data_IF_786312582585
#
_entry.id   IF_786312582585
#
_cell.length_a   1.000
_cell.length_b   1.000
_cell.length_c   1.000
_cell.angle_alpha   90.00
_cell.angle_beta   90.00
_cell.angle_gamma   90.00
#
_symmetry.space_group_name_H-M   'P 1'
#
loop_
_entity.id
_entity.type
_entity.pdbx_description
1 polymer ?
#
# COMPACT_ATOMS: atom_id res chain seq x y z
N UNK A 1 17.89 -3.25 -8.59
CA UNK A 1 19.09 -1.99 -8.37
C UNK A 1 18.97 -0.76 -7.25
N UNK A 2 17.33 -0.19 -7.40
CA UNK A 2 16.93 0.82 -6.01
C UNK A 2 17.42 0.14 -4.79
N UNK A 3 17.05 -0.97 -4.50
CA UNK A 3 16.74 -1.57 -3.36
C UNK A 3 18.43 -1.50 -2.43
N UNK A 4 19.43 -2.03 -3.92
CA UNK A 4 20.66 -2.12 -3.53
C UNK A 4 21.52 -0.55 -3.10
N UNK A 5 20.81 0.48 -3.80
CA UNK A 5 21.19 1.91 -3.35
C UNK A 5 21.12 2.10 -2.06
N UNK A 6 19.44 1.99 -1.68
CA UNK A 6 18.92 2.22 -0.60
C UNK A 6 19.73 1.61 0.42
N UNK A 7 19.73 0.07 0.45
CA UNK A 7 20.61 -0.02 1.28
C UNK A 7 22.42 0.68 1.63
N UNK A 8 23.09 0.27 0.44
CA UNK A 8 24.37 1.17 0.80
C UNK A 8 24.12 2.75 1.45
N UNK A 9 22.94 3.34 1.24
CA UNK A 9 22.69 4.85 1.78
C UNK A 9 22.13 4.13 3.42
N UNK A 10 21.78 3.27 3.90
CA UNK A 10 21.30 3.01 5.33
C UNK A 10 19.91 3.03 5.34
N UNK A 11 19.51 3.72 4.11
CA UNK A 11 17.95 3.82 4.24
C UNK A 11 17.00 2.44 4.07
N UNK A 12 17.41 1.36 3.75
CA UNK A 12 16.81 0.15 3.54
C UNK A 12 17.92 -1.07 4.40
N UNK A 13 17.43 -1.96 5.33
CA UNK A 13 17.92 -3.10 5.83
C UNK A 13 18.67 -4.28 4.93
N UNK A 14 20.03 -4.48 5.19
CA UNK A 14 19.88 -5.83 4.61
C UNK A 14 18.83 -6.76 4.06
N UNK A 15 18.60 -7.18 5.09
CA UNK A 15 17.35 -8.52 5.34
C UNK A 15 16.21 -7.81 4.23
N UNK A 16 15.97 -6.87 3.73
CA UNK A 16 14.98 -6.18 2.55
C UNK A 16 15.21 -6.87 1.28
N UNK A 17 16.41 -6.82 1.09
CA UNK A 17 16.90 -7.94 -0.22
C UNK A 17 16.78 -8.83 -0.90
N UNK A 18 16.07 -9.43 0.48
CA UNK A 18 14.95 -10.99 -0.25
C UNK A 18 14.14 -10.43 -1.41
N UNK A 19 14.79 -10.45 -2.44
CA UNK A 19 14.32 -10.05 -4.02
C UNK A 19 13.32 -11.44 -3.86
N UNK A 20 12.29 -11.08 -4.35
CA UNK A 20 11.29 -11.71 -4.90
C UNK A 20 10.82 -11.54 -6.42
N UNK A 21 11.41 -12.30 -7.24
CA UNK A 21 11.00 -11.88 -8.74
C UNK A 21 9.95 -13.24 -9.51
N UNK A 22 9.02 -12.38 -9.97
CA UNK A 22 8.17 -13.44 -10.93
C UNK A 22 8.73 -13.05 -12.49
N UNK A 23 8.50 -13.98 -13.27
CA UNK A 23 9.19 -14.68 -14.44
C UNK A 23 8.18 -15.40 -15.21
N UNK A 24 7.88 -14.80 -16.80
CA UNK A 24 7.84 -16.20 -17.09
C UNK A 24 8.35 -17.14 -17.82
N UNK A 25 8.46 -18.51 -17.46
CA UNK A 25 9.63 -19.14 -17.82
C UNK A 25 9.17 -19.85 -19.75
N UNK A 26 10.27 -20.26 -20.24
CA UNK A 26 9.97 -21.01 -21.50
C UNK A 26 8.97 -22.02 -21.44
N UNK A 27 9.21 -22.56 -20.28
CA UNK A 27 7.53 -23.59 -20.62
C UNK A 27 6.41 -22.69 -20.55
N UNK A 28 6.34 -21.30 -20.70
CA UNK A 28 5.16 -20.36 -20.84
C UNK A 28 4.24 -19.90 -19.47
N UNK A 29 5.16 -20.82 -18.40
CA UNK A 29 4.45 -20.44 -16.96
C UNK A 29 5.11 -19.64 -16.40
N UNK A 30 4.49 -18.70 -14.81
CA UNK A 30 5.40 -18.15 -14.05
C UNK A 30 5.22 -18.92 -12.60
N UNK A 31 6.64 -17.99 -12.54
CA UNK A 31 7.74 -18.41 -11.67
C UNK A 31 8.46 -17.26 -11.09
N UNK A 32 8.37 -17.84 -9.33
CA UNK A 32 8.76 -16.97 -8.42
C UNK A 32 10.15 -17.18 -7.82
N UNK A 33 10.96 -16.92 -8.07
CA UNK A 33 12.19 -17.03 -7.46
C UNK A 33 12.37 -15.67 -6.45
N UNK A 34 13.04 -16.78 -5.01
CA UNK A 34 12.72 -16.03 -3.41
C UNK A 34 14.68 -16.65 -3.15
N UNK A 35 15.49 -15.89 -3.59
CA UNK A 35 16.59 -16.48 -2.82
C UNK A 35 17.33 -17.37 -3.92
N UNK A 36 17.33 -18.28 -3.17
CA UNK A 36 17.89 -19.76 -4.11
C UNK A 36 16.49 -20.85 -4.85
N UNK A 37 15.65 -20.18 -3.57
CA UNK A 37 14.07 -21.04 -4.37
C UNK A 37 13.61 -20.69 -5.68
N UNK A 38 13.15 -21.48 -6.29
CA UNK A 38 12.13 -21.35 -7.47
C UNK A 38 11.15 -22.13 -7.28
N UNK A 39 9.94 -21.57 -7.35
CA UNK A 39 8.67 -22.16 -7.33
C UNK A 39 7.36 -21.26 -8.74
N UNK A 40 7.22 -22.73 -9.12
CA UNK A 40 5.93 -22.69 -9.98
C UNK A 40 4.20 -22.03 -9.24
N UNK A 41 3.99 -20.91 -9.85
CA UNK A 41 2.84 -20.09 -9.18
C UNK A 41 1.73 -19.52 -10.48
N UNK A 42 1.99 -20.29 -11.59
CA UNK A 42 0.97 -20.03 -12.52
C UNK A 42 -0.41 -20.26 -11.85
N UNK A 43 -1.15 -21.53 -11.34
CA UNK A 43 -2.43 -21.22 -10.64
C UNK A 43 -2.30 -19.75 -9.88
N UNK A 44 -1.95 -19.05 -9.65
CA UNK A 44 -2.08 -18.42 -8.54
C UNK A 44 -1.98 -16.68 -9.55
N UNK A 45 -1.43 -17.21 -10.48
CA UNK A 45 -1.52 -15.71 -11.36
C UNK A 45 -3.24 -15.44 -12.25
N UNK A 46 -4.03 -14.36 -12.00
CA UNK A 46 -5.57 -14.44 -12.15
C UNK A 46 -5.34 -14.33 -14.10
N UNK A 47 -4.42 -13.28 -14.05
CA UNK A 47 -4.51 -13.52 -15.53
C UNK A 47 -3.05 -12.99 -16.62
N UNK A 48 -2.85 -12.87 -17.91
CA UNK A 48 -1.56 -12.62 -18.69
C UNK A 48 -1.36 -10.91 -18.60
N UNK A 49 -0.35 -10.88 -18.42
CA UNK A 49 -0.16 -9.41 -18.83
C UNK A 49 0.75 -9.20 -19.44
N UNK A 50 1.02 -7.51 -20.45
CA UNK A 50 2.35 -7.51 -21.70
C UNK A 50 3.41 -7.77 -21.24
N UNK A 51 4.32 -7.91 -21.97
CA UNK A 51 5.48 -8.47 -21.63
C UNK A 51 6.36 -7.47 -21.29
N UNK A 52 6.43 -5.95 -21.35
CA UNK A 52 6.86 -4.97 -20.73
C UNK A 52 6.27 -4.69 -19.37
N UNK A 53 4.87 -5.49 -18.86
CA UNK A 53 4.67 -5.23 -17.50
C UNK A 53 5.58 -6.71 -16.63
N UNK A 54 5.68 -6.65 -15.36
CA UNK A 54 5.72 -7.59 -14.45
C UNK A 54 4.77 -7.49 -12.82
N UNK A 55 4.38 -9.23 -12.98
CA UNK A 55 3.96 -9.22 -11.87
C UNK A 55 5.13 -8.96 -10.65
N UNK A 56 4.31 -8.41 -9.44
CA UNK A 56 4.85 -8.61 -8.11
C UNK A 56 4.15 -8.83 -6.62
N UNK A 57 5.00 -9.15 -5.99
CA UNK A 57 4.49 -9.01 -4.49
C UNK A 57 4.01 -7.62 -3.86
N UNK A 58 3.39 -7.42 -3.26
CA UNK A 58 3.38 -6.01 -2.75
C UNK A 58 4.49 -5.46 -2.10
N UNK A 59 4.88 -6.58 -0.89
CA UNK A 59 5.93 -6.07 -0.15
C UNK A 59 7.08 -5.84 -0.88
N UNK A 60 7.40 -6.26 -2.63
CA UNK A 60 8.78 -5.99 -3.33
C UNK A 60 8.51 -4.51 -3.88
N UNK A 61 7.66 -3.99 -4.01
CA UNK A 61 7.96 -2.48 -4.32
C UNK A 61 7.21 -1.64 -3.35
N UNK A 62 6.61 -1.96 -1.93
CA UNK A 62 5.86 -1.09 -1.42
C UNK A 62 6.65 -1.29 0.28
N UNK A 63 7.00 -0.96 0.90
CA UNK A 63 7.21 -1.01 2.19
C UNK A 63 6.52 -0.98 2.85
N UNK A 64 5.49 -2.17 4.08
CA UNK A 64 4.56 -1.96 4.61
C UNK A 64 4.96 -1.62 6.12
N UNK A 65 4.43 -0.13 6.72
CA UNK A 65 4.64 0.06 7.74
C UNK A 65 3.36 -0.23 9.09
N UNK A 66 3.81 -0.44 10.37
CA UNK A 66 3.12 -0.34 11.15
C UNK A 66 2.99 1.20 12.43
N UNK A 67 2.11 1.79 12.29
CA UNK A 67 1.91 2.74 13.48
C UNK A 67 2.61 2.35 14.90
N UNK A 68 3.34 3.13 15.47
CA UNK A 68 3.46 2.87 17.37
C UNK A 68 1.87 3.20 17.84
N UNK A 69 1.78 1.96 18.42
CA UNK A 69 0.52 2.12 19.56
C UNK A 69 0.10 3.85 20.20
N UNK A 70 -0.74 4.26 19.76
CA UNK A 70 -1.41 5.69 20.02
C UNK A 70 -2.36 5.07 21.42
N UNK A 71 -1.88 5.19 22.61
CA UNK A 71 -3.74 5.18 24.24
C UNK A 71 -4.28 6.09 23.66
N UNK A 72 -5.60 5.91 24.61
CA UNK A 72 -6.51 6.43 24.57
C UNK A 72 -5.82 8.26 25.66
N UNK A 73 -5.49 7.21 26.49
CA UNK A 73 -5.35 8.88 27.73
C UNK A 73 -4.08 9.74 26.45
N UNK A 74 -3.82 9.36 25.53
CA UNK A 74 -2.71 10.22 24.71
C UNK A 74 -3.39 11.15 23.59
N UNK A 75 -5.23 10.76 23.67
CA UNK A 75 -5.97 11.54 22.40
C UNK A 75 -6.56 12.89 23.03
N UNK A 76 -6.50 14.05 22.02
CA UNK A 76 -6.87 15.72 22.73
C UNK A 76 -7.72 16.01 21.33
N UNK A 77 -8.66 16.71 21.44
CA UNK A 77 -9.40 17.69 20.89
C UNK A 77 -8.55 18.43 20.35
N UNK A 78 -7.42 18.76 20.41
CA UNK A 78 -6.48 19.47 19.30
C UNK A 78 -5.20 19.51 19.22
N UNK A 79 -4.56 19.55 17.99
CA UNK A 79 -2.93 19.24 17.81
C UNK A 79 -2.70 18.17 16.74
N UNK A 80 -2.01 17.83 16.35
CA UNK A 80 -1.68 17.02 15.22
C UNK A 80 -2.57 15.58 15.04
N UNK A 81 -3.51 15.54 13.59
CA UNK A 81 -4.74 14.95 13.72
C UNK A 81 -4.32 13.36 13.52
N UNK A 82 -5.32 12.71 14.69
CA UNK A 82 -5.08 11.19 14.28
C UNK A 82 -6.06 10.28 13.77
N UNK A 83 -6.13 9.71 13.01
CA UNK A 83 -6.80 9.23 12.05
C UNK A 83 -6.61 8.03 12.55
N UNK A 84 -8.28 7.06 12.02
CA UNK A 84 -8.66 5.45 12.28
C UNK A 84 -8.97 5.40 10.74
N UNK A 85 -9.65 4.33 10.57
CA UNK A 85 -9.95 3.56 9.54
C UNK A 85 -10.95 4.66 8.81
N UNK A 86 -12.04 5.09 9.47
CA UNK A 86 -13.16 5.90 9.63
C UNK A 86 -12.74 7.40 8.40
N UNK A 87 -11.73 7.94 9.60
CA UNK A 87 -11.47 9.56 9.06
C UNK A 87 -10.43 9.10 7.49
N UNK A 88 -9.39 7.97 7.50
CA UNK A 88 -9.09 7.34 6.28
C UNK A 88 -9.76 7.20 5.09
N UNK A 89 -11.32 6.81 5.62
CA UNK A 89 -12.54 6.14 4.46
C UNK A 89 -12.56 7.59 3.91
N UNK A 90 -13.53 8.61 4.80
CA UNK A 90 -13.63 9.55 4.40
C UNK A 90 -12.70 10.69 3.41
N UNK A 91 -11.75 10.64 3.99
CA UNK A 91 -10.61 11.30 3.09
C UNK A 91 -10.07 10.78 1.84
N UNK A 92 -10.12 9.01 1.81
CA UNK A 92 -10.24 8.45 0.33
C UNK A 92 -11.63 8.71 -0.59
N UNK A 93 -12.92 8.98 0.09
CA UNK A 93 -13.83 9.02 -0.93
C UNK A 93 -14.44 10.74 -1.22
N UNK A 94 -13.99 11.66 0.14
CA UNK A 94 -14.55 13.25 0.17
C UNK A 94 -13.48 13.91 0.00
N UNK A 95 -12.03 13.65 0.47
CA UNK A 95 -10.46 14.49 0.19
C UNK A 95 -10.69 15.42 1.49
N UNK A 96 -11.84 14.91 2.28
CA UNK A 96 -11.36 16.05 3.39
C UNK A 96 -12.01 15.01 4.42
N UNK A 97 -12.28 15.47 5.70
CA UNK A 97 -12.63 15.01 6.56
C UNK A 97 -12.77 16.04 8.31
N UNK A 98 -13.67 16.02 8.76
CA UNK A 98 -13.92 16.75 10.28
C UNK A 98 -13.50 15.42 10.95
N UNK A 99 -12.10 15.79 11.72
CA UNK A 99 -11.22 14.71 12.47
C UNK A 99 -12.17 15.40 13.89
N UNK A 100 -12.01 14.39 14.82
CA UNK A 100 -12.50 14.50 16.52
C UNK A 100 -11.15 14.05 17.05
N UNK A 101 -9.76 13.31 16.62
CA UNK A 101 -9.10 12.78 17.66
C UNK A 101 -7.77 13.73 17.40
N UNK A 102 -7.16 13.89 18.05
CA UNK A 102 -5.58 14.36 17.63
C UNK A 102 -4.74 13.67 18.64
N UNK A 103 -3.76 14.55 18.23
CA UNK A 103 -2.28 13.70 19.83
C UNK A 103 -1.62 15.20 19.94
N UNK A 104 -0.82 15.17 20.92
CA UNK A 104 0.43 16.09 21.00
C UNK A 104 1.51 16.21 20.06
N UNK A 105 1.72 17.30 19.82
CA UNK A 105 3.28 17.61 18.62
C UNK A 105 4.07 16.96 19.42
N UNK A 106 4.61 16.81 20.98
CA UNK A 106 5.54 16.10 21.00
C UNK A 106 5.42 14.86 21.28
N UNK A 107 4.10 14.29 21.30
CA UNK A 107 4.26 12.55 20.99
C UNK A 107 4.64 11.94 19.65
N UNK A 108 4.26 12.88 18.95
CA UNK A 108 4.18 12.97 17.19
C UNK A 108 5.73 12.99 16.70
N UNK A 109 6.39 14.07 17.46
CA UNK A 109 7.66 14.18 17.22
C UNK A 109 8.68 13.11 17.61
N UNK A 110 8.44 12.16 18.94
CA UNK A 110 8.90 11.32 19.59
C UNK A 110 8.83 9.86 18.46
N UNK A 111 7.27 9.60 17.60
CA UNK A 111 7.00 8.92 16.85
C UNK A 111 7.19 8.48 15.51
N UNK A 112 7.84 9.70 14.58
CA UNK A 112 8.44 10.44 13.72
C UNK A 112 9.71 9.55 13.88
N UNK A 113 10.30 9.67 14.76
CA UNK A 113 11.60 8.36 14.62
C UNK A 113 11.69 7.23 14.07
N UNK A 114 10.06 6.91 14.46
CA UNK A 114 9.81 5.46 13.91
C UNK A 114 9.00 5.33 12.18
N UNK A 115 9.27 6.95 11.71
CA UNK A 115 8.82 7.14 10.47
C UNK A 115 7.32 7.34 10.61
N UNK A 116 6.93 8.33 9.94
CA UNK A 116 5.53 8.75 9.32
C UNK A 116 5.03 8.46 8.07
N UNK A 117 4.06 8.71 7.73
CA UNK A 117 3.68 9.40 6.41
C UNK A 117 4.10 9.95 5.37
N UNK A 118 4.35 9.48 4.87
CA UNK A 118 5.15 10.75 3.88
C UNK A 118 4.13 11.15 2.53
N UNK A 119 4.50 12.27 1.49
CA UNK A 119 3.98 12.53 0.74
C UNK A 119 3.86 10.99 -0.41
N UNK A 120 2.93 10.81 -1.43
CA UNK A 120 3.00 9.68 -2.22
C UNK A 120 3.31 8.77 -1.65
N UNK A 121 2.97 8.10 0.12
CA UNK A 121 2.61 6.78 0.52
C UNK A 121 1.24 6.83 0.55
N UNK A 122 1.04 5.49 0.71
CA UNK A 122 -0.64 5.34 0.44
C UNK A 122 -1.02 4.46 1.83
N UNK A 123 -2.69 5.41 2.28
CA UNK A 123 -3.02 4.78 3.54
C UNK A 123 -4.08 3.98 3.04
N UNK A 124 -4.11 2.99 3.55
CA UNK A 124 -5.18 1.54 3.92
C UNK A 124 -5.81 1.26 4.94
N UNK A 125 -7.19 1.35 4.80
CA UNK A 125 -8.26 0.89 5.58
C UNK A 125 -7.96 -0.64 6.12
N UNK A 126 -8.15 -1.02 6.97
CA UNK A 126 -7.34 -2.28 7.26
C UNK A 126 -8.74 -3.12 8.18
N UNK A 127 -9.84 -1.86 8.85
CA UNK A 127 -10.80 -3.16 9.01
C UNK A 127 -12.18 -1.66 8.90
N UNK A 128 -13.69 -2.54 9.24
CA UNK A 128 -14.46 -1.63 8.80
C UNK A 128 -15.10 -2.04 7.13
N UNK A 129 -14.60 -0.91 6.53
CA UNK A 129 -14.60 -1.00 5.05
C UNK A 129 -13.37 -0.93 4.46
N UNK A 130 -13.20 -2.24 4.30
CA UNK A 130 -11.73 -2.64 3.89
C UNK A 130 -11.14 -2.31 2.29
N UNK A 131 -9.76 -2.05 2.23
CA UNK A 131 -9.28 -1.43 0.96
C UNK A 131 -9.76 -0.04 0.42
N UNK A 132 -10.29 1.03 1.27
CA UNK A 132 -10.03 2.37 0.82
C UNK A 132 -8.40 2.81 0.98
N UNK A 133 -8.10 3.73 -0.32
CA UNK A 133 -6.67 4.25 -0.04
C UNK A 133 -6.76 5.55 -0.35
N UNK A 134 -6.00 6.25 0.45
CA UNK A 134 -5.45 7.45 0.76
C UNK A 134 -4.49 7.51 0.24
N UNK A 135 -3.94 8.72 -0.64
CA UNK A 135 -2.86 9.11 -1.27
C UNK A 135 -2.33 10.47 -0.12
N UNK A 136 -0.92 9.90 0.18
CA UNK A 136 -0.60 11.10 1.23
C UNK A 136 -0.34 12.69 0.64
N UNK A 137 -0.22 13.71 0.91
CA UNK A 137 -0.40 14.70 0.01
C UNK A 137 0.77 15.40 0.55
N UNK A 138 1.45 16.58 0.18
CA UNK A 138 2.71 17.19 0.65
C UNK A 138 1.96 17.72 2.06
N UNK A 139 0.75 18.75 1.85
CA UNK A 139 0.30 19.40 3.16
C UNK A 139 0.01 18.75 3.93
N UNK A 140 -0.27 17.51 3.84
CA UNK A 140 -0.42 16.33 5.11
C UNK A 140 0.28 16.14 6.06
N UNK A 141 0.08 16.72 7.39
CA UNK A 141 0.55 16.11 8.85
C UNK A 141 -0.15 15.59 9.65
N UNK A 142 -0.07 13.88 9.72
CA UNK A 142 -1.15 13.28 10.71
C UNK A 142 -0.24 11.71 11.33
N UNK A 143 -1.12 11.51 12.16
CA UNK A 143 -0.40 10.33 12.78
C UNK A 143 -1.94 9.34 12.70
N UNK A 144 -1.96 8.26 12.48
CA UNK A 144 -2.70 7.12 12.13
C UNK A 144 -2.72 5.71 13.02
N UNK A 145 -3.95 5.06 13.78
CA UNK A 145 -4.49 4.18 14.27
C UNK A 145 -3.90 2.92 14.28
N UNK A 146 -2.91 2.35 14.32
CA UNK A 146 -2.36 0.74 14.51
C UNK A 146 -3.03 -0.13 14.24
N UNK A 147 -2.98 -1.42 13.38
CA UNK A 147 -4.53 -2.06 13.51
C UNK A 147 -5.65 -1.50 12.67
N UNK A 148 -6.21 -0.48 12.63
CA UNK A 148 -7.04 0.01 11.59
C UNK A 148 -6.65 0.63 10.34
N UNK A 149 -5.66 0.83 10.20
CA UNK A 149 -4.91 1.68 8.88
C UNK A 149 -3.30 0.75 9.12
N UNK A 150 -2.90 0.97 7.83
CA UNK A 150 -2.17 0.30 7.08
C UNK A 150 -1.10 1.24 5.94
N UNK A 151 -0.09 1.28 6.69
CA UNK A 151 1.32 2.78 5.59
C UNK A 151 1.59 1.67 4.61
N UNK A 152 1.81 2.26 3.56
CA UNK A 152 2.47 1.40 2.31
C UNK A 152 3.42 2.58 1.39
N UNK A 153 4.68 2.64 2.17
CA UNK A 153 5.68 3.18 2.06
C UNK A 153 6.18 3.30 0.53
N UNK A 154 5.65 4.57 -0.27
CA UNK A 154 6.44 4.56 -1.53
C UNK A 154 7.50 4.81 -2.00
N UNK A 155 8.75 4.71 -1.12
CA UNK A 155 9.87 4.53 -1.47
C UNK A 155 10.80 4.56 -2.60
N UNK A 156 9.84 4.03 -4.11
CA UNK A 156 10.48 3.46 -4.88
C UNK A 156 10.06 4.12 -6.26
N UNK A 157 9.22 5.11 -5.94
CA UNK A 157 8.76 6.44 -7.12
C UNK A 157 7.98 5.80 -7.99
N UNK A 158 6.93 4.92 -7.43
CA UNK A 158 5.61 4.58 -8.57
C UNK A 158 4.95 5.48 -8.11
N UNK A 159 4.06 5.54 -9.66
CA UNK A 159 2.64 6.16 -9.50
C UNK A 159 1.37 5.70 -8.37
N UNK A 160 1.47 7.01 -7.24
CA UNK A 160 0.65 6.39 -6.35
C UNK A 160 -1.12 6.67 -6.79
N UNK A 161 -1.34 7.07 -7.75
CA UNK A 161 -2.74 6.74 -8.17
C UNK A 161 -2.79 5.42 -9.11
N UNK A 162 -1.99 5.26 -9.52
CA UNK A 162 -1.77 3.83 -10.50
C UNK A 162 -2.26 2.65 -8.98
N UNK A 163 -0.94 3.22 -8.65
CA UNK A 163 -1.55 1.76 -7.29
C UNK A 163 -2.77 2.25 -6.34
N UNK A 164 -3.61 3.07 -6.17
CA UNK A 164 -4.45 3.49 -5.77
C UNK A 164 -5.56 2.70 -6.60
N UNK A 165 -5.56 2.51 -8.05
CA UNK A 165 -6.46 2.61 -8.81
C UNK A 165 -6.44 0.28 -8.59
N UNK A 166 -5.36 0.26 -8.46
CA UNK A 166 -5.26 -1.43 -8.63
C UNK A 166 -5.53 -2.03 -7.42
N UNK A 167 -5.06 -1.44 -6.36
CA UNK A 167 -5.62 -1.77 -4.90
C UNK A 167 -7.23 -1.54 -4.70
N UNK A 168 -7.70 -0.96 -5.29
CA UNK A 168 -9.02 -0.28 -5.04
C UNK A 168 -9.96 -1.24 -6.22
N UNK A 169 -9.25 -1.74 -7.31
CA UNK A 169 -9.57 -2.70 -8.07
C UNK A 169 -10.23 -4.33 -7.75
N UNK A 170 -11.16 -4.57 -8.00
CA UNK A 170 -12.03 -6.14 -7.89
C UNK A 170 -11.11 -7.02 -8.16
N UNK A 171 -10.27 -7.12 -8.73
CA UNK A 171 -9.13 -7.80 -8.69
C UNK A 171 -8.29 -7.87 -6.84
N UNK A 172 -7.88 -6.82 -6.87
CA UNK A 172 -6.77 -6.80 -5.95
C UNK A 172 -7.67 -7.10 -4.78
N UNK A 173 -8.90 -6.54 -4.56
CA UNK A 173 -10.28 -6.97 -3.62
C UNK A 173 -10.47 -8.83 -3.50
N UNK A 174 -10.47 -9.27 -4.82
CA UNK A 174 -10.68 -10.65 -4.99
C UNK A 174 -9.43 -11.32 -3.60
N UNK A 175 -8.29 -11.25 -3.94
CA UNK A 175 -7.44 -11.74 -2.90
C UNK A 175 -7.85 -11.97 -1.55
N UNK A 176 -8.15 -10.41 -0.70
CA UNK A 176 -8.31 -10.67 0.46
C UNK A 176 -9.73 -11.24 0.69
N UNK A 177 -10.70 -11.29 0.06
CA UNK A 177 -11.67 -12.17 -0.49
C UNK A 177 -12.10 -13.26 -0.18
N UNK A 178 -11.21 -13.99 -1.13
CA UNK A 178 -11.35 -15.09 -0.93
C UNK A 178 -10.81 -15.44 0.75
N UNK A 179 -9.47 -15.14 0.98
CA UNK A 179 -8.81 -15.24 2.44
C UNK A 179 -9.84 -15.55 3.35
N UNK A 180 -10.87 -14.14 3.55
CA UNK A 180 -11.82 -14.16 4.98
C UNK A 180 -13.34 -15.23 4.86
N UNK A 181 -12.97 -15.76 4.06
CA UNK A 181 -14.46 -16.99 3.59
C UNK A 181 -14.42 -17.94 4.55
N UNK A 182 -15.11 -17.37 5.64
CA UNK A 182 -15.14 -18.06 7.51
C UNK A 182 -14.97 -17.23 8.07
N UNK A 183 -14.81 -15.88 7.72
CA UNK A 183 -14.53 -15.07 9.72
C UNK A 183 -15.18 -14.02 9.60
N UNK A 184 -15.99 -13.83 10.46
CA UNK A 184 -17.15 -12.89 11.06
C UNK A 184 -16.69 -11.33 10.68
N UNK A 185 -15.31 -10.97 10.62
CA UNK A 185 -15.20 -9.78 10.38
C UNK A 185 -13.87 -9.74 9.60
N UNK A 186 -14.02 -9.34 8.49
CA UNK A 186 -12.84 -9.51 7.64
C UNK A 186 -11.85 -7.89 7.81
N UNK A 187 -10.44 -8.90 8.08
CA UNK A 187 -9.57 -7.72 8.87
C UNK A 187 -8.19 -8.12 7.50
N UNK A 188 -7.85 -6.70 7.21
CA UNK A 188 -6.17 -6.52 6.25
C UNK A 188 -5.18 -6.65 7.05
N UNK A 189 -4.68 -7.45 7.37
CA UNK A 189 -3.69 -8.08 7.91
C UNK A 189 -2.20 -7.37 7.09
N UNK A 190 -0.93 -6.57 7.72
CA UNK A 190 0.32 -6.55 6.89
C UNK A 190 0.51 -7.40 6.48
N UNK A 191 0.52 -8.69 6.86
CA UNK A 191 1.50 -9.94 6.68
C UNK A 191 0.81 -10.77 5.09
N UNK A 192 -0.90 -10.75 5.06
CA UNK A 192 -1.64 -10.99 3.95
C UNK A 192 -1.62 -10.13 3.07
N UNK A 193 -1.60 -8.82 3.19
CA UNK A 193 -1.13 -7.51 2.40
C UNK A 193 0.06 -7.57 1.34
N UNK A 194 1.26 -7.80 2.14
CA UNK A 194 2.43 -8.14 1.44
C UNK A 194 2.23 -9.17 0.29
N UNK A 195 2.23 -10.04 0.39
CA UNK A 195 1.32 -11.57 -0.19
C UNK A 195 0.75 -10.98 -1.41
N UNK A 196 -0.01 -10.18 -1.72
CA UNK A 196 -0.48 -10.33 -2.76
C UNK A 196 -0.12 -9.58 -4.33
N UNK A 197 -0.80 -9.60 -5.11
CA UNK A 197 -0.03 -9.44 -6.44
C UNK A 197 -0.67 -8.34 -7.06
N UNK A 198 0.45 -7.84 -7.42
CA UNK A 198 0.05 -6.67 -8.12
C UNK A 198 0.96 -6.60 -9.75
N UNK A 199 0.53 -6.05 -10.53
CA UNK A 199 0.55 -5.73 -11.90
C UNK A 199 1.26 -4.32 -12.21
N UNK A 200 2.75 -3.95 -12.69
CA UNK A 200 3.73 -3.74 -12.78
C UNK A 200 3.99 -3.15 -13.89
N UNK A 201 3.48 -2.29 -14.33
CA UNK A 201 3.74 -1.41 -15.89
C UNK A 201 4.61 -0.67 -15.99
N UNK A 202 5.73 -0.50 -16.66
CA UNK A 202 6.66 0.75 -16.70
C UNK A 202 6.01 2.17 -16.43
N UNK A 203 6.64 3.13 -15.68
CA UNK A 203 6.43 3.99 -14.77
C UNK A 203 5.67 4.79 -15.71
N UNK A 204 6.42 5.50 -16.97
CA UNK A 204 5.41 5.93 -18.14
C UNK A 204 4.17 5.75 -18.23
N UNK A 205 4.01 4.15 -18.53
CA UNK A 205 2.47 3.60 -18.74
C UNK A 205 1.58 4.08 -17.46
N UNK A 206 2.01 3.49 -16.18
CA UNK A 206 1.36 4.41 -15.00
C UNK A 206 0.79 5.57 -15.07
N UNK A 207 1.91 6.11 -15.47
CA UNK A 207 0.86 7.85 -15.63
C UNK A 207 0.04 7.99 -16.93
N UNK A 208 0.48 7.12 -17.78
CA UNK A 208 -0.86 6.86 -19.57
C UNK A 208 -1.87 6.41 -19.07
N UNK A 209 -2.03 5.26 -18.08
CA UNK A 209 -2.95 4.57 -17.41
C UNK A 209 -4.17 5.64 -16.60
N UNK A 210 -3.43 6.02 -15.61
CA UNK A 210 -4.03 6.85 -14.50
C UNK A 210 -4.74 8.37 -15.81
N UNK A 211 -4.18 8.89 -16.52
CA UNK A 211 -4.84 9.88 -17.37
C UNK A 211 -6.07 8.95 -18.68
N UNK A 212 -5.76 8.59 -19.24
CA UNK A 212 -6.83 7.67 -19.90
C UNK A 212 -7.74 7.16 -19.08
N UNK A 213 -8.18 6.80 -17.24
CA UNK A 213 -8.67 6.50 -16.29
C UNK A 213 -9.51 7.75 -16.20
N UNK A 214 -8.80 8.69 -16.30
CA UNK A 214 -9.63 10.45 -15.63
C UNK A 214 -10.49 10.72 -17.05
N UNK A 215 -9.67 10.62 -18.33
CA UNK A 215 -10.77 11.15 -19.09
C UNK A 215 -12.06 10.55 -19.42
N UNK A 216 -11.43 9.08 -19.36
CA UNK A 216 -13.02 8.19 -19.73
C UNK A 216 -14.35 8.43 -18.29
N UNK A 217 -13.22 9.23 -17.05
CA UNK A 217 -14.16 8.39 -16.12
C UNK A 217 -15.44 10.63 -16.10
N UNK A 218 -14.34 11.17 -16.44
CA UNK A 218 -14.85 12.76 -16.85
C UNK A 218 -16.19 12.56 -18.09
N UNK A 219 -16.05 11.46 -18.84
CA UNK A 219 -17.08 11.36 -20.15
C UNK A 219 -18.24 10.46 -19.79
N UNK A 220 -18.05 9.92 -18.56
CA UNK A 220 -19.14 9.48 -17.99
C UNK A 220 -19.99 10.16 -16.71
N UNK A 221 -19.17 11.20 -16.36
CA UNK A 221 -19.76 11.82 -15.16
C UNK A 221 -21.33 13.02 -15.82
#
# INVERSE_FOLDING_TARGET
>A
EEKLKLVKEGKLKKSALKDSVIFKGDDNKYWEKKGTTCECIDEDIPFDIPKSWAWARLETILNTGSARRVHAKDWRQAGIPFYRAREIGKLADEGFVDNELYIDLSLYEDFSSSGVPLPNDLMITAVGTLGKVYIVKESDKFYYKDGSVLCLANKYGLCAEYLKMVIESPFFKGQYRQESQGTTVATLTMVRLQKYFIPIPPLQEQYRIVETYRNIASIMS
#
